data_IF_766148268609
#
_entry.id   IF_766148268609
#
_cell.length_a   1.000
_cell.length_b   1.000
_cell.length_c   1.000
_cell.angle_alpha   90.00
_cell.angle_beta   90.00
_cell.angle_gamma   90.00
#
_symmetry.space_group_name_H-M   'P 1'
#
loop_
_entity.id
_entity.type
_entity.pdbx_description
1 polymer ?
#
# COMPACT_ATOMS: atom_id res chain seq x y z
N UNK A 1 -14.69 -20.40 -3.82
CA UNK A 1 -14.07 -18.77 -3.53
C UNK A 1 -12.72 -19.68 -2.80
N UNK A 2 -12.53 -20.53 -2.03
CA UNK A 2 -11.62 -21.39 -1.72
C UNK A 2 -10.77 -21.77 -2.70
N UNK A 3 -9.34 -21.06 -2.63
CA UNK A 3 -8.01 -21.79 -3.37
C UNK A 3 -7.11 -21.89 -2.57
N UNK A 4 -6.77 -23.68 -3.11
CA UNK A 4 -5.92 -24.20 -2.04
C UNK A 4 -4.45 -23.80 -2.65
N UNK A 5 -3.54 -23.04 -1.86
CA UNK A 5 -2.29 -22.42 -2.57
C UNK A 5 -1.28 -23.43 -1.72
N UNK A 6 -1.91 -24.45 -0.89
CA UNK A 6 -0.45 -25.35 0.20
C UNK A 6 -0.05 -26.53 -0.55
N UNK A 7 -0.90 -26.71 -2.13
CA UNK A 7 -0.41 -27.86 -2.61
C UNK A 7 0.20 -27.50 -4.71
N UNK A 8 0.93 -27.70 -5.22
CA UNK A 8 0.96 -27.91 -6.23
C UNK A 8 2.40 -26.94 -6.33
N UNK A 9 2.94 -26.34 -7.63
CA UNK A 9 4.24 -25.34 -7.51
C UNK A 9 4.27 -24.18 -7.05
N UNK A 10 5.16 -23.65 -5.63
CA UNK A 10 5.09 -22.75 -5.05
C UNK A 10 5.66 -21.51 -5.71
N UNK A 11 6.62 -21.88 -6.81
CA UNK A 11 6.92 -20.82 -7.66
C UNK A 11 5.73 -20.23 -9.04
N UNK A 12 4.60 -21.50 -9.28
CA UNK A 12 3.34 -20.96 -9.99
C UNK A 12 2.57 -20.09 -9.09
N UNK A 13 2.16 -21.05 -8.02
CA UNK A 13 1.15 -20.34 -6.72
C UNK A 13 1.91 -18.76 -6.60
N UNK A 14 3.03 -18.01 -6.43
CA UNK A 14 3.56 -17.04 -5.99
C UNK A 14 3.27 -16.11 -7.31
N UNK A 15 3.59 -17.00 -8.85
CA UNK A 15 3.39 -15.65 -10.20
C UNK A 15 1.71 -15.65 -10.16
N UNK A 16 1.12 -16.38 -10.02
CA UNK A 16 -0.32 -16.86 -10.01
C UNK A 16 -1.51 -16.23 -9.29
N UNK A 17 -0.57 -15.34 -7.94
CA UNK A 17 -1.45 -14.94 -7.04
C UNK A 17 -0.64 -13.27 -7.14
N UNK A 18 0.67 -13.27 -7.19
CA UNK A 18 1.21 -11.55 -7.35
C UNK A 18 0.91 -10.97 -8.52
N UNK A 19 0.70 -11.54 -9.66
CA UNK A 19 0.32 -10.58 -11.19
C UNK A 19 -0.63 -9.77 -10.71
N UNK A 20 -2.36 -10.73 -10.76
CA UNK A 20 -3.41 -9.97 -10.52
C UNK A 20 -3.22 -9.00 -9.45
N UNK A 21 -2.68 -8.94 -8.44
CA UNK A 21 -2.41 -7.96 -7.14
C UNK A 21 -1.46 -6.80 -8.23
N UNK A 22 -0.68 -7.35 -8.53
CA UNK A 22 0.14 -6.02 -9.31
C UNK A 22 -0.57 -5.49 -10.19
N UNK A 23 -1.56 -6.31 -10.98
CA UNK A 23 -2.11 -5.26 -11.87
C UNK A 23 -3.29 -4.10 -10.98
N UNK A 24 -3.90 -5.25 -9.39
CA UNK A 24 -4.78 -4.09 -8.57
C UNK A 24 -3.66 -3.12 -8.53
N UNK A 25 -2.94 -2.95 -7.87
CA UNK A 25 -2.08 -1.77 -7.30
C UNK A 25 -1.59 -0.99 -8.40
N UNK A 26 -1.36 -1.09 -9.84
CA UNK A 26 -1.00 -0.40 -10.86
C UNK A 26 -2.38 0.35 -11.43
N UNK A 27 -3.51 -0.54 -11.47
CA UNK A 27 -4.91 0.22 -11.47
C UNK A 27 -5.72 1.27 -10.73
N UNK A 28 -4.96 1.37 -8.91
CA UNK A 28 -4.91 1.76 -8.05
C UNK A 28 -4.27 3.46 -8.42
N UNK A 29 -3.11 2.83 -8.61
CA UNK A 29 -2.26 4.21 -8.96
C UNK A 29 -2.56 5.18 -10.28
N UNK A 30 -3.11 4.50 -11.26
CA UNK A 30 -3.41 5.06 -12.33
C UNK A 30 -4.49 5.56 -12.39
N UNK A 31 -6.20 5.07 -11.68
CA UNK A 31 -6.99 6.03 -11.77
C UNK A 31 -7.01 7.38 -10.62
N UNK A 32 -5.72 7.25 -9.48
CA UNK A 32 -5.61 8.66 -9.05
C UNK A 32 -5.02 9.14 -9.62
N UNK A 33 -4.00 9.02 -11.01
CA UNK A 33 -3.50 10.28 -11.36
C UNK A 33 -4.31 10.49 -12.89
N UNK A 34 -5.40 9.80 -12.99
CA UNK A 34 -6.24 10.26 -13.71
C UNK A 34 -7.15 11.18 -13.28
N UNK A 35 -7.56 11.41 -11.88
CA UNK A 35 -8.01 12.51 -11.77
C UNK A 35 -7.52 13.49 -11.48
N UNK A 36 -5.96 13.83 -11.27
CA UNK A 36 -5.05 15.01 -11.38
C UNK A 36 -5.14 15.54 -13.02
N UNK A 37 -5.53 14.47 -13.66
CA UNK A 37 -4.96 14.51 -15.63
C UNK A 37 -6.48 15.19 -16.10
N UNK A 38 -7.47 15.14 -15.53
CA UNK A 38 -8.77 15.02 -15.60
C UNK A 38 -9.08 16.75 -15.12
N UNK A 39 -8.79 16.61 -13.84
CA UNK A 39 -9.25 18.07 -13.72
C UNK A 39 -7.85 19.51 -14.24
N UNK A 40 -7.10 19.08 -14.15
CA UNK A 40 -5.88 19.74 -14.89
C UNK A 40 -6.20 20.29 -16.46
N UNK A 41 -7.03 19.38 -16.69
CA UNK A 41 -7.81 19.68 -18.35
C UNK A 41 -9.12 20.91 -18.23
N UNK A 42 -9.71 20.73 -17.00
CA UNK A 42 -11.00 21.46 -17.22
C UNK A 42 -10.92 22.63 -15.69
N UNK A 43 -10.28 22.61 -14.98
CA UNK A 43 -10.01 23.17 -13.76
C UNK A 43 -8.42 24.10 -13.94
N UNK A 44 -9.12 25.42 -13.16
CA UNK A 44 -7.59 26.20 -12.72
C UNK A 44 -6.56 25.37 -11.36
N UNK A 45 -5.34 26.12 -11.54
CA UNK A 45 -4.08 25.32 -11.26
C UNK A 45 -4.64 25.47 -9.42
N UNK A 46 -5.80 26.09 -8.92
CA UNK A 46 -6.35 26.34 -7.49
C UNK A 46 -7.07 24.77 -6.97
N UNK A 47 -8.15 24.35 -7.89
CA UNK A 47 -8.37 23.51 -7.90
C UNK A 47 -7.68 21.96 -8.06
N UNK A 48 -6.54 21.78 -9.46
CA UNK A 48 -5.64 21.09 -9.37
C UNK A 48 -4.91 20.69 -7.79
N UNK A 49 -4.55 22.07 -7.37
CA UNK A 49 -4.03 22.00 -6.16
C UNK A 49 -4.72 20.97 -4.98
N UNK A 50 -5.95 21.45 -4.88
CA UNK A 50 -6.84 20.88 -4.07
C UNK A 50 -6.86 19.63 -4.43
N UNK A 51 -7.13 19.11 -5.20
CA UNK A 51 -6.92 17.95 -5.65
C UNK A 51 -5.97 16.61 -5.34
N UNK A 52 -5.36 17.63 -5.53
CA UNK A 52 -3.52 16.96 -4.85
C UNK A 52 -3.23 16.68 -4.00
N UNK A 53 -3.40 18.03 -2.74
CA UNK A 53 -3.03 17.46 -1.53
C UNK A 53 -4.50 16.51 -0.79
N UNK A 54 -5.52 16.81 -1.50
CA UNK A 54 -6.77 16.03 -1.06
C UNK A 54 -6.35 14.43 -1.17
N UNK A 55 -5.64 13.84 -2.17
CA UNK A 55 -5.23 13.03 -2.74
C UNK A 55 -3.81 12.69 -2.68
N UNK A 56 -3.24 12.99 -1.90
CA UNK A 56 -1.68 13.06 -0.66
C UNK A 56 -2.63 12.32 0.71
N UNK A 57 -3.94 12.90 1.51
CA UNK A 57 -4.34 12.69 2.27
C UNK A 57 -4.89 11.39 2.19
N UNK A 58 -5.65 10.97 1.11
CA UNK A 58 -6.59 10.06 0.84
C UNK A 58 -5.80 8.65 0.56
N UNK A 59 -4.45 9.17 -0.10
CA UNK A 59 -3.38 8.02 -0.61
C UNK A 59 -3.00 8.05 1.05
N UNK A 60 -2.57 7.82 1.83
CA UNK A 60 -2.05 7.67 3.20
C UNK A 60 -2.85 7.50 3.85
N UNK A 61 -4.44 7.36 3.93
CA UNK A 61 -5.24 7.01 4.79
C UNK A 61 -5.81 5.37 3.76
N UNK A 62 -6.02 5.24 2.86
CA UNK A 62 -5.79 4.27 1.99
C UNK A 62 -5.06 3.00 2.30
N UNK A 63 -3.47 3.61 2.87
CA UNK A 63 -2.36 2.50 2.68
C UNK A 63 -2.33 2.25 4.39
N UNK A 64 -3.15 2.51 5.04
CA UNK A 64 -3.21 2.66 6.30
C UNK A 64 -4.11 1.50 6.35
N UNK A 65 -5.19 1.60 5.80
CA UNK A 65 -6.33 0.99 6.01
C UNK A 65 -5.87 -0.55 5.15
N UNK A 66 -5.24 -0.36 4.39
CA UNK A 66 -4.81 -1.75 3.31
C UNK A 66 -3.69 -2.35 4.64
N UNK A 67 -2.90 -2.02 5.29
CA UNK A 67 -1.93 -2.48 6.23
C UNK A 67 -2.87 -3.02 7.68
N UNK A 68 -3.91 -1.87 7.78
CA UNK A 68 -4.78 -3.11 9.09
C UNK A 68 -5.22 -4.16 8.40
N UNK A 69 -6.10 -3.95 6.93
CA UNK A 69 -6.81 -4.94 6.62
C UNK A 69 -6.00 -6.48 6.25
N UNK A 70 -4.25 -6.52 6.71
CA UNK A 70 -3.20 -7.51 6.78
C UNK A 70 -4.03 -8.34 7.85
N UNK A 71 -4.37 -8.02 8.81
CA UNK A 71 -4.58 -8.53 9.71
C UNK A 71 -5.88 -9.71 9.65
N UNK A 72 -6.35 -9.82 8.37
CA UNK A 72 -7.67 -10.38 8.32
C UNK A 72 -7.47 -11.06 7.08
N UNK A 73 -6.75 -10.62 6.37
CA UNK A 73 -5.80 -11.42 5.10
C UNK A 73 -5.27 -12.70 5.91
N UNK A 74 -4.26 -12.37 7.07
CA UNK A 74 -3.48 -13.67 7.39
C UNK A 74 -4.51 -14.42 8.38
N UNK A 75 -5.37 -13.82 9.38
CA UNK A 75 -6.37 -14.71 10.24
C UNK A 75 -6.97 -15.91 9.32
N UNK A 76 -7.49 -15.01 8.06
CA UNK A 76 -9.03 -15.77 7.21
C UNK A 76 -7.59 -17.06 6.25
N UNK A 77 -6.24 -16.21 5.94
CA UNK A 77 -5.78 -17.54 5.52
C UNK A 77 -5.05 -18.52 6.38
N UNK A 78 -4.74 -18.49 7.52
CA UNK A 78 -4.52 -19.52 8.54
C UNK A 78 -5.37 -20.57 8.78
N UNK A 79 -6.91 -19.92 9.08
CA UNK A 79 -7.90 -20.60 9.35
C UNK A 79 -8.20 -21.81 7.44
N UNK A 80 -8.04 -21.34 6.47
CA UNK A 80 -8.47 -21.81 5.49
C UNK A 80 -7.30 -22.65 5.13
N UNK A 81 -6.23 -22.68 5.13
CA UNK A 81 -4.98 -23.42 5.72
C UNK A 81 -5.13 -24.43 6.23
N UNK A 82 -5.71 -24.30 7.43
CA UNK A 82 -5.92 -25.47 8.62
C UNK A 82 -7.35 -25.99 8.15
N UNK A 83 -7.79 -25.92 7.15
CA UNK A 83 -9.66 -26.09 6.70
C UNK A 83 -10.40 -25.91 7.76
N UNK A 84 -10.38 -25.28 8.47
CA UNK A 84 -11.25 -24.79 9.62
C UNK A 84 -12.33 -23.69 8.87
N UNK A 85 -13.16 -23.87 8.17
CA UNK A 85 -14.29 -23.06 7.94
C UNK A 85 -15.08 -22.12 8.69
N UNK A 86 -15.17 -23.19 10.13
CA UNK A 86 -16.35 -21.97 10.89
C UNK A 86 -14.79 -20.75 11.81
N UNK A 87 -13.94 -21.85 11.67
CA UNK A 87 -13.09 -20.17 12.07
C UNK A 87 -12.93 -19.04 10.89
N UNK A 88 -12.33 -19.48 9.63
CA UNK A 88 -12.53 -18.89 8.85
C UNK A 88 -13.66 -17.70 8.50
N UNK A 89 -15.71 -18.37 8.83
CA UNK A 89 -16.46 -17.73 8.75
C UNK A 89 -16.59 -16.55 9.90
N UNK A 90 -16.04 -17.13 11.43
CA UNK A 90 -15.65 -16.03 12.30
C UNK A 90 -14.99 -15.08 12.17
N UNK A 91 -13.69 -15.11 11.28
CA UNK A 91 -12.34 -14.38 11.01
C UNK A 91 -13.36 -13.39 10.64
N UNK A 92 -13.89 -14.01 8.78
CA UNK A 92 -14.85 -12.66 8.02
C UNK A 92 -15.53 -11.83 8.41
N UNK A 93 -16.56 -12.66 9.36
CA UNK A 93 -17.84 -11.82 10.26
C UNK A 93 -17.53 -10.90 10.94
N UNK A 94 -15.97 -11.35 11.97
CA UNK A 94 -15.29 -10.34 13.29
C UNK A 94 -14.77 -9.25 12.00
N UNK A 95 -14.45 -9.28 11.33
CA UNK A 95 -13.45 -8.43 10.41
C UNK A 95 -14.15 -7.45 9.68
N UNK A 96 -15.42 -7.67 9.03
CA UNK A 96 -16.42 -7.46 8.72
C UNK A 96 -16.93 -6.28 9.79
N UNK A 97 -17.68 -6.59 11.16
CA UNK A 97 -18.14 -5.62 12.44
C UNK A 97 -17.08 -4.67 12.64
N UNK A 98 -15.91 -5.29 12.95
CA UNK A 98 -14.45 -4.25 13.25
C UNK A 98 -14.46 -3.05 12.19
N UNK A 99 -14.14 -3.46 11.01
CA UNK A 99 -13.90 -2.21 10.37
C UNK A 99 -15.16 -1.55 9.66
N UNK A 100 -16.63 -1.90 10.25
CA UNK A 100 -17.21 -1.41 9.56
C UNK A 100 -17.53 -0.05 10.47
N UNK A 101 -17.48 -0.85 12.44
CA UNK A 101 -17.60 0.15 13.35
C UNK A 101 -16.19 1.47 13.86
N UNK A 102 -15.33 0.93 12.60
CA UNK A 102 -13.81 1.78 12.85
C UNK A 102 -14.12 2.64 11.80
N UNK A 103 -14.84 2.34 10.71
CA UNK A 103 -15.10 3.24 9.48
C UNK A 103 -15.79 4.18 9.92
N UNK A 104 -16.64 4.10 10.43
CA UNK A 104 -18.12 4.77 10.86
C UNK A 104 -17.32 6.27 12.22
N UNK A 105 -16.66 5.65 12.98
CA UNK A 105 -15.74 6.19 13.83
C UNK A 105 -14.81 7.24 13.03
N UNK A 106 -14.16 6.63 12.32
CA UNK A 106 -12.96 7.34 11.78
C UNK A 106 -13.49 8.33 10.66
N UNK A 107 -14.49 8.22 10.04
CA UNK A 107 -15.27 9.05 9.37
C UNK A 107 -15.67 10.39 10.68
N UNK A 108 -16.29 9.81 11.32
CA UNK A 108 -16.96 11.26 12.04
C UNK A 108 -15.31 12.13 12.54
N UNK A 109 -14.22 11.63 13.22
CA UNK A 109 -13.38 12.34 13.68
C UNK A 109 -12.81 13.14 12.42
N UNK A 110 -12.60 12.10 10.74
CA UNK A 110 -12.00 12.87 9.84
C UNK A 110 -12.79 14.24 9.45
N UNK A 111 -14.13 13.83 9.70
CA UNK A 111 -14.80 15.09 9.23
C UNK A 111 -14.65 16.13 10.59
N UNK A 112 -14.45 16.22 11.65
CA UNK A 112 -14.46 17.24 12.29
C UNK A 112 -12.93 18.09 11.80
N UNK A 113 -11.88 17.14 11.41
CA UNK A 113 -10.42 17.49 11.47
C UNK A 113 -10.57 17.88 9.96
N UNK A 114 -11.34 17.81 9.05
CA UNK A 114 -11.02 18.16 7.95
C UNK A 114 -10.25 19.59 7.18
N UNK A 115 -10.76 20.47 8.26
CA UNK A 115 -9.90 21.93 8.26
C UNK A 115 -8.17 22.04 9.04
N UNK A 116 -8.25 21.66 9.87
CA UNK A 116 -7.10 21.50 10.32
C UNK A 116 -5.94 20.53 9.43
N UNK A 117 -6.42 19.24 9.14
CA UNK A 117 -5.49 18.50 7.59
C UNK A 117 -5.25 19.28 6.67
N UNK A 118 -6.12 20.29 5.91
CA UNK A 118 -5.65 20.96 5.35
C UNK A 118 -4.95 22.56 5.89
N UNK A 119 -4.71 22.39 7.12
CA UNK A 119 -4.07 23.74 7.35
C UNK A 119 -2.47 23.47 7.77
N UNK A 120 -2.43 21.81 8.46
CA UNK A 120 -1.12 20.74 8.90
C UNK A 120 -0.71 20.71 7.49
N UNK A 121 -1.22 20.07 6.15
CA UNK A 121 -0.50 20.26 4.83
C UNK A 121 -0.26 21.45 4.42
N UNK A 122 -0.39 22.51 4.90
CA UNK A 122 0.46 24.10 4.36
C UNK A 122 -0.72 24.63 3.24
N UNK A 123 -2.02 24.08 2.84
CA UNK A 123 -2.62 24.10 1.80
C UNK A 123 -2.88 25.78 1.31
N UNK A 124 -2.15 26.47 0.16
CA UNK A 124 -2.18 27.10 -0.24
C UNK A 124 -3.98 27.71 -0.05
N UNK A 125 -3.91 29.48 0.61
CA UNK A 125 -5.53 30.10 1.02
C UNK A 125 -6.54 30.19 -0.33
N UNK A 126 -5.91 29.83 -1.60
CA UNK A 126 -6.75 29.84 -2.74
C UNK A 126 -7.63 28.44 -2.90
N UNK A 127 -6.56 27.47 -2.65
CA UNK A 127 -6.78 26.08 -2.76
C UNK A 127 -7.84 25.52 -1.67
N UNK A 128 -7.58 26.10 -0.13
CA UNK A 128 -8.03 26.02 1.02
C UNK A 128 -10.06 25.05 0.65
N UNK A 129 -10.98 26.28 0.28
CA UNK A 129 -12.07 25.67 0.20
C UNK A 129 -11.90 24.31 -0.74
N UNK A 130 -11.48 24.39 -1.82
CA UNK A 130 -11.76 23.21 -2.66
C UNK A 130 -11.19 21.73 -2.02
N UNK A 131 -9.75 22.07 -0.92
CA UNK A 131 -9.15 20.87 -0.68
C UNK A 131 -10.31 20.27 0.50
N UNK A 132 -10.75 21.69 1.26
CA UNK A 132 -11.53 21.20 2.77
C UNK A 132 -13.19 20.20 1.86
N UNK A 133 -13.73 20.85 0.71
CA UNK A 133 -15.15 19.92 0.12
C UNK A 133 -14.26 18.62 -0.53
N UNK A 134 -13.05 18.61 -1.31
CA UNK A 134 -12.72 17.39 -1.72
C UNK A 134 -12.63 16.32 0.02
N UNK A 135 -12.04 16.36 0.16
CA UNK A 135 -11.40 15.71 1.94
C UNK A 135 -12.82 15.60 2.84
N UNK A 136 -13.88 16.35 2.69
CA UNK A 136 -14.95 16.40 3.50
C UNK A 136 -15.50 14.94 2.22
N UNK A 137 -15.90 15.35 1.24
CA UNK A 137 -16.81 14.49 0.79
C UNK A 137 -16.13 12.65 0.53
N UNK A 138 -14.80 12.81 0.01
CA UNK A 138 -14.12 11.55 0.58
C UNK A 138 -13.94 10.70 1.93
N UNK A 139 -14.06 11.59 2.68
CA UNK A 139 -14.01 10.77 4.28
C UNK A 139 -15.62 10.56 4.33
N UNK A 140 -16.71 11.16 4.18
CA UNK A 140 -18.29 10.52 3.95
C UNK A 140 -17.71 9.26 3.19
N UNK A 141 -16.70 8.73 2.01
CA UNK A 141 -16.46 7.40 1.33
C UNK A 141 -16.10 6.96 2.06
N UNK A 142 -15.02 7.06 3.28
CA UNK A 142 -14.45 6.27 3.74
C UNK A 142 -14.76 4.54 4.30
N UNK A 143 -16.40 4.46 4.49
CA UNK A 143 -16.60 3.36 4.95
C UNK A 143 -17.13 2.59 3.92
N UNK A 144 -16.63 3.25 2.16
CA UNK A 144 -17.10 2.22 1.05
C UNK A 144 -15.57 1.82 0.63
N UNK A 145 -14.69 2.92 0.43
CA UNK A 145 -13.07 2.49 0.61
C UNK A 145 -12.71 1.28 1.66
N UNK A 146 -13.28 1.23 2.85
CA UNK A 146 -12.83 0.54 3.69
C UNK A 146 -13.81 -0.85 3.63
N UNK A 147 -14.91 -0.72 3.19
CA UNK A 147 -15.97 -2.21 2.64
C UNK A 147 -15.26 -2.77 1.46
N UNK A 148 -14.41 -2.47 0.17
CA UNK A 148 -13.91 -2.52 -0.83
C UNK A 148 -12.63 -3.04 -0.12
N UNK A 149 -11.89 -2.66 0.60
CA UNK A 149 -10.32 -2.84 1.43
C UNK A 149 -10.36 -4.20 2.21
N UNK A 150 -11.62 -4.24 2.55
CA UNK A 150 -11.85 -5.94 3.12
C UNK A 150 -12.22 -6.55 2.43
N UNK A 151 -13.05 -6.16 1.66
CA UNK A 151 -13.36 -7.51 0.82
C UNK A 151 -12.73 -7.98 -0.07
N UNK A 152 -11.66 -7.13 -0.62
CA UNK A 152 -10.18 -7.62 -1.11
C UNK A 152 -9.26 -8.41 0.03
N UNK A 153 -9.47 -8.17 1.28
CA UNK A 153 -8.30 -8.58 1.89
C UNK A 153 -9.13 -10.40 2.48
N UNK A 154 -10.43 -9.80 2.33
CA UNK A 154 -11.50 -10.98 2.59
C UNK A 154 -10.93 -12.41 1.40
N UNK A 155 -10.88 -12.12 0.47
CA UNK A 155 -10.81 -12.78 -0.94
C UNK A 155 -9.46 -13.24 -1.23
N UNK A 156 -8.33 -12.56 -0.98
CA UNK A 156 -6.48 -12.65 -0.35
C UNK A 156 -6.56 -13.93 0.13
N UNK A 157 -7.12 -13.48 1.49
CA UNK A 157 -6.85 -15.09 2.94
C UNK A 157 -7.63 -16.01 2.36
N UNK A 158 -8.31 -15.99 1.22
CA UNK A 158 -9.01 -17.14 0.63
C UNK A 158 -8.14 -17.86 -0.65
N UNK A 159 -7.29 -16.93 -1.04
CA UNK A 159 -6.68 -17.32 -1.85
C UNK A 159 -6.65 -16.65 -3.39
N UNK A 160 -7.82 -16.42 -3.40
CA UNK A 160 -8.16 -15.40 -4.71
C UNK A 160 -7.79 -13.69 -5.02
N UNK A 161 -6.29 -13.62 -5.15
CA UNK A 161 -5.88 -12.37 -6.24
C UNK A 161 -6.83 -11.81 -7.25
N UNK A 162 -7.42 -12.41 -8.00
CA UNK A 162 -8.05 -12.50 -9.75
C UNK A 162 -9.47 -11.28 -9.36
N UNK A 163 -10.57 -11.91 -8.33
CA UNK A 163 -11.81 -10.81 -8.39
C UNK A 163 -11.59 -10.01 -8.02
N UNK A 164 -10.31 -9.45 -6.73
CA UNK A 164 -10.03 -7.90 -6.05
C UNK A 164 -9.94 -7.12 -7.40
N UNK A 165 -8.58 -7.74 -8.66
CA UNK A 165 -8.25 -7.25 -9.43
C UNK A 165 -9.70 -6.93 -10.50
N UNK A 166 -10.68 -7.58 -10.65
CA UNK A 166 -11.97 -6.82 -11.37
C UNK A 166 -12.48 -6.01 -11.20
N UNK A 167 -12.95 -6.23 -9.52
CA UNK A 167 -13.18 -5.07 -8.69
C UNK A 167 -12.90 -3.54 -8.93
N UNK A 168 -11.58 -3.46 -8.86
CA UNK A 168 -10.51 -2.08 -8.87
C UNK A 168 -10.49 -1.99 -10.60
N UNK A 169 -10.74 -2.78 -11.61
CA UNK A 169 -10.60 -2.62 -12.86
C UNK A 169 -12.15 -1.65 -13.39
N UNK A 170 -13.10 -2.44 -12.35
CA UNK A 170 -14.46 -1.64 -12.92
C UNK A 170 -14.50 -0.45 -12.12
N UNK A 171 -13.88 -0.18 -10.83
CA UNK A 171 -13.96 0.57 -9.96
C UNK A 171 -13.07 2.10 -10.69
N UNK A 172 -12.05 1.82 -11.36
CA UNK A 172 -10.84 2.48 -11.85
C UNK A 172 -11.90 2.76 -13.42
N UNK A 173 -12.73 2.07 -14.38
CA UNK A 173 -13.45 2.34 -15.01
C UNK A 173 -14.54 3.39 -15.06
N UNK A 174 -14.90 3.39 -13.98
CA UNK A 174 -16.43 3.90 -13.14
C UNK A 174 -15.73 5.54 -13.14
N UNK A 175 -14.53 5.50 -11.99
CA UNK A 175 -13.71 6.73 -12.10
C UNK A 175 -13.84 7.90 -13.14
N UNK A 176 -12.84 7.02 -13.93
CA UNK A 176 -12.24 7.71 -15.13
C UNK A 176 -13.96 8.76 -15.94
N UNK A 177 -14.95 7.66 -16.03
CA UNK A 177 -16.29 8.05 -16.66
C UNK A 177 -16.89 9.35 -15.61
N UNK A 178 -16.75 8.71 -14.53
CA UNK A 178 -17.75 9.36 -13.49
C UNK A 178 -16.48 11.46 -13.42
N UNK A 179 -15.65 11.37 -13.42
CA UNK A 179 -14.46 12.35 -13.69
C UNK A 179 -14.72 13.04 -14.27
N UNK A 180 -14.77 12.55 -16.16
CA UNK A 180 -15.36 13.05 -16.67
C UNK A 180 -16.82 14.32 -16.87
N UNK A 181 -17.29 13.14 -15.89
CA UNK A 181 -18.77 13.74 -16.25
C UNK A 181 -18.99 14.78 -15.30
N UNK A 182 -18.44 14.77 -13.80
CA UNK A 182 -18.52 15.90 -12.61
C UNK A 182 -17.51 16.76 -12.88
N UNK A 183 -16.70 16.68 -13.58
CA UNK A 183 -15.44 17.65 -13.79
C UNK A 183 -15.45 18.16 -15.01
N UNK A 184 -16.06 17.36 -15.78
CA UNK A 184 -15.71 17.96 -17.58
C UNK A 184 -17.29 18.71 -17.85
N UNK A 185 -18.31 17.75 -17.72
CA UNK A 185 -19.41 18.39 -18.22
C UNK A 185 -20.65 19.40 -17.12
N UNK A 186 -20.50 18.89 -15.46
CA UNK A 186 -20.62 19.74 -14.82
C UNK A 186 -20.32 20.41 -14.21
N UNK A 187 -18.74 21.04 -14.31
CA UNK A 187 -17.75 21.89 -13.65
C UNK A 187 -17.92 21.75 -12.50
N UNK A 188 -17.76 20.83 -11.66
CA UNK A 188 -17.82 20.89 -10.45
C UNK A 188 -16.52 20.69 -9.44
N UNK A 189 -15.18 20.76 -10.09
CA UNK A 189 -13.86 20.73 -9.56
C UNK A 189 -13.91 20.29 -8.55
N UNK A 190 -12.70 20.04 -7.51
CA UNK A 190 -12.40 19.28 -6.46
C UNK A 190 -13.50 18.31 -6.21
N UNK A 191 -14.91 19.11 -5.82
CA UNK A 191 -15.88 18.44 -5.19
C UNK A 191 -16.66 17.11 -6.22
N UNK A 192 -16.22 17.77 -7.62
CA UNK A 192 -16.67 16.45 -8.60
C UNK A 192 -15.69 15.01 -8.46
N UNK A 193 -14.00 15.60 -8.44
CA UNK A 193 -13.27 14.60 -8.11
C UNK A 193 -13.67 13.64 -7.51
N UNK A 194 -13.94 14.16 -5.70
CA UNK A 194 -13.83 13.42 -4.65
C UNK A 194 -15.29 12.74 -4.82
N UNK A 195 -16.90 13.09 -5.69
CA UNK A 195 -17.45 12.66 -6.07
C UNK A 195 -17.26 11.39 -6.49
N UNK A 196 -16.37 11.68 -7.70
CA UNK A 196 -16.04 10.42 -8.61
C UNK A 196 -15.82 9.20 -7.73
N UNK A 197 -14.44 9.63 -7.28
CA UNK A 197 -13.59 8.93 -6.32
C UNK A 197 -14.46 7.89 -5.79
N UNK A 198 -15.31 8.28 -4.22
CA UNK A 198 -16.09 7.75 -4.12
C UNK A 198 -16.97 6.85 -3.88
N UNK A 199 -18.06 7.26 -5.14
CA UNK A 199 -19.02 6.73 -6.24
C UNK A 199 -18.73 5.50 -7.23
N UNK A 200 -17.09 5.68 -7.57
CA UNK A 200 -16.19 4.36 -8.11
C UNK A 200 -15.97 3.36 -7.11
N UNK A 201 -15.87 4.03 -6.17
CA UNK A 201 -15.91 2.67 -4.84
C UNK A 201 -17.12 2.06 -4.31
N UNK A 202 -18.05 2.71 -4.22
CA UNK A 202 -19.65 2.26 -4.05
C UNK A 202 -19.79 1.33 -5.62
N UNK A 203 -19.64 1.66 -6.72
CA UNK A 203 -19.68 0.43 -7.52
C UNK A 203 -19.06 -0.55 -7.59
N UNK A 204 -17.50 -0.88 -7.15
CA UNK A 204 -17.00 -1.54 -6.81
C UNK A 204 -17.19 -2.50 -5.56
N UNK A 205 -17.66 -1.82 -4.42
CA UNK A 205 -18.71 -2.84 -3.25
C UNK A 205 -19.69 -3.20 -3.70
N UNK A 206 -20.90 -2.62 -4.63
CA UNK A 206 -21.78 -3.31 -5.05
C UNK A 206 -21.59 -4.73 -6.20
N UNK A 207 -21.01 -4.31 -7.10
CA UNK A 207 -20.33 -5.21 -8.01
C UNK A 207 -19.56 -6.50 -6.96
N UNK A 208 -18.61 -6.27 -6.04
CA UNK A 208 -17.95 -7.41 -5.30
C UNK A 208 -19.56 -8.27 -4.29
N UNK A 209 -20.29 -7.82 -3.70
CA UNK A 209 -21.35 -8.18 -3.00
C UNK A 209 -22.53 -8.68 -3.86
N UNK A 210 -22.53 -8.41 -5.01
CA UNK A 210 -23.80 -9.22 -6.08
C UNK A 210 -22.89 -10.77 -6.38
N UNK A 211 -21.58 -10.30 -6.84
CA UNK A 211 -20.08 -11.72 -6.85
C UNK A 211 -20.25 -12.45 -5.82
N UNK A 212 -20.26 -11.78 -4.36
CA UNK A 212 -20.39 -12.68 -3.49
C UNK A 212 -22.04 -13.72 -3.07
N UNK A 213 -22.90 -13.06 -3.46
CA UNK A 213 -24.10 -13.37 -3.32
C UNK A 213 -24.51 -14.69 -4.41
N UNK A 214 -23.87 -14.74 -5.71
CA UNK A 214 -23.98 -15.07 -7.01
C UNK A 214 -23.49 -16.87 -6.58
N UNK A 215 -22.47 -16.51 -5.53
CA UNK A 215 -21.79 -17.90 -5.18
C UNK A 215 -22.20 -18.80 -4.50
N UNK A 216 -22.82 -20.23 -4.64
CA UNK A 216 -23.29 -21.20 -3.46
C UNK A 216 -21.95 -21.67 -3.06
N UNK A 217 -20.99 -21.74 -3.29
CA UNK A 217 -19.89 -23.03 -2.79
C UNK A 217 -19.27 -21.84 -1.75
N UNK A 218 -19.02 -20.59 -1.29
CA UNK A 218 -18.45 -19.77 -0.35
C UNK A 218 -19.13 -20.44 0.65
N UNK A 219 -18.02 -19.83 1.85
CA UNK A 219 -18.15 -19.95 3.57
C UNK A 219 -18.98 -19.47 4.01
N UNK A 220 -20.32 -20.41 4.47
CA UNK A 220 -21.61 -19.82 4.98
C UNK A 220 -21.40 -18.65 6.18
N UNK A 221 -21.84 -17.72 6.30
CA UNK A 221 -21.42 -17.20 7.00
C UNK A 221 -23.32 -16.35 8.17
N UNK A 222 -22.96 -17.03 9.44
CA UNK A 222 -24.48 -16.74 9.95
C UNK A 222 -24.43 -15.80 11.00
N UNK A 223 -25.40 -15.24 11.11
CA UNK A 223 -25.63 -14.22 12.34
C UNK A 223 -24.51 -14.23 13.43
N UNK A 224 -24.52 -15.41 14.28
CA UNK A 224 -23.39 -15.69 14.98
C UNK A 224 -21.89 -15.35 14.82
N UNK A 225 -22.01 -15.32 13.20
CA UNK A 225 -20.10 -14.83 13.25
C UNK A 225 -19.93 -13.23 12.82
N UNK A 226 -21.15 -12.43 12.94
CA UNK A 226 -20.61 -11.07 12.94
C UNK A 226 -21.13 -10.47 14.32
N UNK A 227 -21.29 -11.26 15.53
CA UNK A 227 -21.15 -10.85 16.97
C UNK A 227 -19.52 -10.33 17.19
N UNK A 228 -19.47 -9.62 17.62
CA UNK A 228 -18.13 -8.89 18.12
C UNK A 228 -17.33 -9.94 19.05
N UNK A 229 -15.91 -11.05 18.76
CA UNK A 229 -15.57 -11.80 19.68
C UNK A 229 -14.30 -10.86 19.58
N UNK A 230 -13.98 -10.29 20.85
CA UNK A 230 -12.46 -9.80 21.54
C UNK A 230 -11.59 -10.48 20.65
N UNK A 231 -11.04 -11.66 21.22
CA UNK A 231 -10.39 -12.53 20.68
C UNK A 231 -10.01 -12.53 19.43
N UNK A 232 -11.28 -13.08 18.59
CA UNK A 232 -10.63 -12.91 17.25
C UNK A 232 -10.45 -11.49 16.58
N UNK A 233 -11.41 -10.22 16.91
CA UNK A 233 -10.83 -9.09 16.84
C UNK A 233 -9.69 -8.48 16.99
N UNK A 234 -9.54 -9.00 18.48
CA UNK A 234 -7.60 -8.50 19.03
C UNK A 234 -6.67 -9.01 17.83
N UNK A 235 -6.95 -10.62 17.57
CA UNK A 235 -5.73 -11.40 16.87
C UNK A 235 -5.68 -10.90 15.26
N UNK A 236 -7.09 -10.36 14.96
CA UNK A 236 -6.73 -9.18 13.46
C UNK A 236 -5.98 -7.69 13.95
N UNK A 237 -6.56 -7.45 14.96
CA UNK A 237 -5.45 -6.10 15.09
C UNK A 237 -3.99 -6.33 15.77
N UNK A 238 -3.59 -7.29 16.38
CA UNK A 238 -2.49 -7.71 16.80
C UNK A 238 -1.64 -7.73 15.29
N UNK A 239 -2.24 -8.26 14.17
CA UNK A 239 -1.42 -8.22 12.95
C UNK A 239 -2.13 -6.80 11.98
N UNK A 240 -2.88 -6.36 11.71
CA UNK A 240 -3.13 -5.46 11.29
C UNK A 240 -2.34 -3.84 11.72
N UNK A 241 -2.56 -3.93 12.99
CA UNK A 241 -2.00 -2.30 13.57
C UNK A 241 -0.57 -2.12 13.57
N UNK A 242 0.37 -2.82 13.71
CA UNK A 242 1.49 -2.76 13.92
C UNK A 242 1.99 -2.32 11.74
N UNK A 243 1.31 -3.34 11.01
CA UNK A 243 1.48 -3.09 9.62
C UNK A 243 0.93 -1.82 8.72
N UNK A 244 -0.24 -1.28 9.50
CA UNK A 244 -1.03 -0.15 9.41
C UNK A 244 0.00 0.95 9.76
N UNK A 245 0.47 1.12 11.22
CA UNK A 245 1.42 1.69 11.69
C UNK A 245 2.52 2.09 10.54
N UNK A 246 3.42 1.14 10.27
CA UNK A 246 4.45 0.91 9.61
C UNK A 246 4.21 1.75 8.06
N UNK A 247 3.32 1.73 7.58
CA UNK A 247 2.70 2.30 5.74
C UNK A 247 2.12 3.40 6.78
N UNK A 248 2.32 3.77 7.26
CA UNK A 248 1.56 5.30 7.49
C UNK A 248 2.98 6.22 8.04
N UNK A 249 4.01 5.25 8.75
CA UNK A 249 5.74 6.22 9.19
C UNK A 249 6.17 6.41 7.96
N UNK A 250 5.96 5.25 7.16
CA UNK A 250 6.99 5.45 5.31
C UNK A 250 6.35 6.22 4.42
N UNK A 251 5.03 6.94 4.96
CA UNK A 251 4.37 8.32 4.11
C UNK A 251 5.00 9.56 4.89
N UNK A 252 4.71 9.47 6.35
CA UNK A 252 5.70 10.31 6.69
C UNK A 252 6.96 10.85 6.46
N UNK A 253 7.54 9.65 6.20
CA UNK A 253 8.77 9.75 6.11
C UNK A 253 9.04 10.48 4.64
N UNK A 254 8.38 9.91 3.29
CA UNK A 254 8.22 10.51 2.36
C UNK A 254 7.83 12.07 2.59
N UNK A 255 7.18 12.64 3.24
CA UNK A 255 6.99 13.65 3.26
C UNK A 255 8.09 15.06 4.12
N UNK A 256 9.05 14.31 5.12
CA UNK A 256 10.44 14.75 5.45
C UNK A 256 11.09 15.08 4.69
N UNK A 257 11.34 13.86 3.66
CA UNK A 257 12.24 13.71 2.17
C UNK A 257 11.85 14.78 1.09
N UNK A 258 10.73 15.34 1.13
CA UNK A 258 10.15 16.36 0.51
C UNK A 258 10.61 17.65 0.87
N UNK A 259 10.28 18.06 1.88
CA UNK A 259 10.99 19.05 2.67
C UNK A 259 11.88 19.41 2.69
N UNK A 260 13.12 18.34 2.89
CA UNK A 260 14.66 18.74 2.80
C UNK A 260 14.99 18.68 1.37
N UNK A 261 14.05 17.98 0.38
CA UNK A 261 14.17 18.36 -0.43
C UNK A 261 13.96 20.38 -1.01
N UNK A 262 12.48 20.47 -0.53
CA UNK A 262 12.50 21.94 -1.00
C UNK A 262 12.98 22.94 -0.45
N UNK A 263 13.77 22.86 0.64
CA UNK A 263 14.97 23.82 1.40
C UNK A 263 16.26 23.33 0.60
N UNK A 264 16.45 22.70 -0.65
CA UNK A 264 17.20 22.68 -1.70
C UNK A 264 17.26 24.01 -2.68
N UNK A 265 16.16 24.29 -3.12
CA UNK A 265 15.75 24.90 -4.18
C UNK A 265 14.45 23.97 -5.03
N UNK A 266 14.22 24.92 -5.90
CA UNK A 266 12.73 24.56 -7.27
C UNK A 266 13.49 23.50 -8.01
N UNK A 267 14.47 23.78 -8.11
CA UNK A 267 15.25 22.55 -9.03
C UNK A 267 15.02 20.85 -8.64
N UNK A 268 15.94 20.55 -7.58
CA UNK A 268 16.05 19.87 -6.64
C UNK A 268 14.41 19.39 -5.91
N UNK A 269 13.26 20.20 -5.50
CA UNK A 269 12.45 19.97 -4.89
C UNK A 269 11.61 19.16 -6.14
N UNK A 270 11.45 19.48 -7.49
CA UNK A 270 11.20 19.42 -8.58
C UNK A 270 11.61 17.82 -9.18
N UNK A 271 12.87 18.03 -9.06
CA UNK A 271 13.90 16.47 -9.35
C UNK A 271 13.49 15.69 -8.38
N UNK A 272 13.49 15.28 -7.32
CA UNK A 272 12.70 14.68 -6.30
C UNK A 272 11.21 14.43 -6.16
N UNK A 273 10.63 14.96 -6.34
CA UNK A 273 9.25 14.88 -6.73
C UNK A 273 8.79 13.57 -8.02
N UNK A 274 9.80 14.03 -9.23
CA UNK A 274 9.42 13.21 -10.33
C UNK A 274 10.07 11.39 -10.15
N UNK A 275 10.94 11.44 -9.68
CA UNK A 275 11.78 11.16 -8.88
C UNK A 275 10.74 9.59 -8.26
N UNK A 276 10.38 9.96 -6.87
CA UNK A 276 9.50 9.68 -6.01
C UNK A 276 8.25 8.91 -6.73
N UNK A 277 7.86 9.96 -8.01
CA UNK A 277 6.59 9.24 -8.69
C UNK A 277 7.09 7.73 -9.47
N UNK A 278 8.54 8.01 -10.36
CA UNK A 278 8.72 6.87 -10.83
C UNK A 278 8.94 5.82 -9.64
N UNK A 279 9.81 5.94 -8.83
CA UNK A 279 10.22 5.24 -7.70
C UNK A 279 8.76 4.08 -7.11
N UNK A 280 7.62 4.91 -7.00
CA UNK A 280 6.25 4.62 -6.50
C UNK A 280 6.03 3.30 -7.34
N UNK A 281 6.31 3.59 -8.90
CA UNK A 281 5.90 2.75 -9.67
C UNK A 281 6.33 1.18 -9.75
N UNK A 282 7.75 1.52 -9.39
CA UNK A 282 8.69 0.50 -9.18
C UNK A 282 8.46 -0.19 -8.16
N UNK A 283 8.22 0.41 -7.19
CA UNK A 283 7.70 -0.38 -5.68
C UNK A 283 6.85 -1.41 -5.64
N UNK A 284 5.68 -1.11 -6.45
CA UNK A 284 4.78 -2.09 -6.58
C UNK A 284 5.23 -3.27 -6.71
N UNK A 285 6.38 -3.88 -7.39
CA UNK A 285 6.69 -5.52 -7.21
C UNK A 285 6.94 -5.59 -5.77
N UNK A 286 7.81 -5.18 -4.98
CA UNK A 286 8.04 -5.69 -3.58
C UNK A 286 6.85 -5.39 -3.16
N UNK A 287 5.71 -4.39 -2.51
CA UNK A 287 4.45 -4.42 -2.11
C UNK A 287 3.80 -5.56 -3.04
N UNK A 288 4.28 -5.99 -3.99
CA UNK A 288 2.87 -7.49 -4.52
C UNK A 288 3.53 -8.65 -3.77
N UNK A 289 4.66 -8.64 -3.62
CA UNK A 289 5.48 -9.66 -3.12
C UNK A 289 5.38 -9.57 -1.79
N UNK A 290 5.16 -8.89 -0.82
CA UNK A 290 5.01 -8.85 0.40
C UNK A 290 3.37 -9.33 0.74
N UNK A 291 2.32 -8.73 0.11
CA UNK A 291 1.04 -9.28 0.20
C UNK A 291 1.02 -10.79 -0.42
N UNK A 292 1.67 -11.47 -1.56
CA UNK A 292 1.98 -12.40 -1.65
C UNK A 292 2.54 -13.84 -0.96
N UNK A 293 3.26 -13.03 -0.37
CA UNK A 293 4.10 -13.82 0.99
C UNK A 293 3.32 -14.22 1.88
N UNK A 294 2.61 -12.77 2.69
CA UNK A 294 1.49 -13.31 3.90
C UNK A 294 0.63 -13.94 3.29
N UNK A 295 -0.16 -13.82 2.08
CA UNK A 295 -1.28 -14.36 1.91
C UNK A 295 -0.99 -16.13 1.66
N UNK A 296 -0.22 -16.95 0.98
CA UNK A 296 0.68 -17.86 0.58
C UNK A 296 1.04 -18.48 1.70
N UNK A 297 2.11 -17.64 2.40
CA UNK A 297 2.83 -17.94 3.92
C UNK A 297 1.89 -18.42 4.91
N UNK A 298 0.33 -17.32 4.94
CA UNK A 298 -0.04 -17.65 6.02
C UNK A 298 -1.20 -19.23 5.65
N UNK A 299 -1.82 -19.50 4.40
CA UNK A 299 -2.32 -20.78 4.03
C UNK A 299 -1.27 -22.01 4.17
N UNK A 300 0.04 -21.52 4.49
CA UNK A 300 0.84 -22.75 4.71
C UNK A 300 1.26 -23.02 5.94
N UNK A 301 1.49 -21.97 6.55
CA UNK A 301 1.48 -21.93 8.20
C UNK A 301 -0.28 -22.68 8.68
N UNK A 302 -1.22 -22.33 8.06
CA UNK A 302 -2.35 -23.00 9.16
C UNK A 302 -2.21 -24.49 8.50
N UNK A 303 -1.86 -24.25 6.92
CA UNK A 303 -2.04 -26.12 6.61
C UNK A 303 -0.97 -26.83 7.68
N UNK A 304 -0.14 -26.89 8.55
CA UNK A 304 0.23 -27.32 9.27
C UNK A 304 2.43 -27.23 8.20
N UNK A 305 1.95 -26.71 6.90
CA UNK A 305 2.99 -26.73 5.97
C UNK A 305 4.64 -25.93 6.35
N UNK A 306 5.03 -25.52 7.28
CA UNK A 306 6.01 -24.17 7.32
C UNK A 306 7.34 -24.37 6.70
N UNK A 307 7.59 -25.42 6.11
CA UNK A 307 8.89 -25.61 4.88
C UNK A 307 8.29 -25.18 3.88
N UNK A 308 7.06 -25.07 3.54
CA UNK A 308 6.21 -24.56 2.41
C UNK A 308 6.04 -23.07 2.28
N UNK A 309 5.96 -22.49 3.13
CA UNK A 309 5.90 -20.76 3.52
C UNK A 309 6.98 -20.27 3.78
N UNK A 310 8.61 -21.27 4.28
CA UNK A 310 9.51 -20.44 3.79
C UNK A 310 10.34 -20.57 2.41
N UNK A 311 9.61 -21.92 1.60
CA UNK A 311 10.15 -21.80 -0.16
C UNK A 311 9.20 -20.74 -0.72
N UNK A 312 8.06 -20.14 0.20
CA UNK A 312 7.66 -19.27 -0.27
C UNK A 312 8.06 -18.37 -0.37
N UNK A 313 8.92 -17.66 1.02
CA UNK A 313 9.46 -16.51 1.34
C UNK A 313 10.96 -16.71 0.29
N UNK A 314 11.17 -17.55 0.31
CA UNK A 314 12.68 -17.59 -0.84
C UNK A 314 12.74 -17.37 -2.30
N UNK A 315 11.78 -18.41 -3.23
CA UNK A 315 11.40 -17.69 -4.49
C UNK A 315 10.70 -16.77 -4.48
N UNK A 316 9.82 -15.33 -3.52
CA UNK A 316 9.57 -14.23 -3.34
C UNK A 316 10.73 -13.07 -3.12
N UNK A 317 11.57 -14.10 -2.96
CA UNK A 317 12.38 -12.90 -2.30
C UNK A 317 13.51 -13.44 -3.80
N UNK A 318 13.80 -14.33 -4.48
CA UNK A 318 15.07 -14.66 -6.35
C UNK A 318 13.53 -13.36 -6.77
N UNK A 319 11.72 -13.80 -6.51
CA UNK A 319 11.80 -13.05 -7.72
C UNK A 319 11.67 -11.21 -7.73
N UNK A 320 12.14 -11.22 -6.90
CA UNK A 320 11.65 -9.45 -6.37
C UNK A 320 13.30 -8.56 -5.81
N UNK A 321 14.15 -9.73 -5.50
CA UNK A 321 15.55 -9.05 -5.86
C UNK A 321 15.81 -9.35 -6.81
N UNK A 322 15.55 -10.25 -7.79
CA UNK A 322 16.53 -10.12 -9.42
C UNK A 322 15.51 -8.93 -10.25
N UNK A 323 14.46 -8.83 -10.07
CA UNK A 323 13.65 -7.51 -10.46
C UNK A 323 14.58 -6.48 -9.98
N UNK A 324 14.98 -6.30 -8.83
CA UNK A 324 15.54 -4.91 -8.08
C UNK A 324 16.61 -4.91 -8.79
N UNK A 325 17.61 -5.99 -8.92
CA UNK A 325 18.68 -5.70 -9.70
C UNK A 325 18.85 -5.54 -10.72
N UNK A 326 17.53 -6.16 -11.90
CA UNK A 326 17.30 -5.15 -12.88
C UNK A 326 16.94 -4.56 -13.20
N UNK A 327 16.28 -3.45 -13.15
CA UNK A 327 16.13 -2.34 -13.07
C UNK A 327 16.79 -1.29 -12.72
N UNK A 328 17.96 -1.52 -11.25
CA UNK A 328 18.81 -1.05 -10.43
C UNK A 328 19.93 -0.94 -12.21
N UNK A 329 20.38 -2.41 -12.49
CA UNK A 329 21.60 -1.97 -13.89
C UNK A 329 21.15 -1.17 -15.09
N UNK A 330 19.82 -1.28 -15.08
CA UNK A 330 18.99 -0.58 -16.41
C UNK A 330 18.73 0.96 -15.92
N UNK A 331 18.29 1.33 -14.73
CA UNK A 331 18.17 2.90 -14.62
C UNK A 331 19.73 3.39 -14.28
N UNK A 332 20.83 2.91 -13.93
CA UNK A 332 21.81 3.66 -13.70
C UNK A 332 22.28 4.01 -15.29
N UNK A 333 21.88 3.39 -16.13
CA UNK A 333 22.09 3.75 -17.96
C UNK A 333 21.23 5.17 -18.54
N UNK A 334 20.00 4.92 -17.99
CA UNK A 334 18.87 5.77 -18.80
C UNK A 334 18.28 6.55 -17.16
N UNK A 335 18.84 6.86 -16.47
CA UNK A 335 18.36 7.44 -15.14
C UNK A 335 17.30 8.85 -16.07
N UNK A 336 18.87 10.32 -16.46
CA UNK A 336 18.34 11.08 -16.86
C UNK A 336 17.38 11.01 -17.81
N UNK A 337 17.14 10.32 -19.10
CA UNK A 337 16.48 10.14 -19.86
C UNK A 337 14.95 9.87 -19.30
N UNK A 338 14.87 9.13 -18.43
CA UNK A 338 13.50 8.42 -17.83
C UNK A 338 12.81 9.89 -16.80
N UNK A 339 14.31 10.28 -16.22
CA UNK A 339 13.51 11.93 -15.80
C UNK A 339 12.96 12.88 -16.23
N UNK A 340 13.71 12.74 -17.50
CA UNK A 340 13.08 13.69 -19.02
C UNK A 340 12.20 13.60 -19.34
N UNK A 341 11.58 12.20 -19.21
CA UNK A 341 10.38 12.44 -19.51
C UNK A 341 9.36 13.10 -18.82
N UNK A 342 9.19 13.08 -17.38
CA UNK A 342 8.62 14.47 -16.84
C UNK A 342 8.53 15.86 -16.80
N UNK A 343 9.83 16.20 -17.73
CA UNK A 343 10.29 17.45 -17.30
C UNK A 343 11.11 18.23 -19.05
N UNK A 344 10.77 19.59 -19.06
CA UNK A 344 11.61 20.04 -20.07
C UNK A 344 12.55 20.70 -19.70
N UNK A 345 13.03 20.62 -18.48
CA UNK A 345 14.22 21.43 -17.81
C UNK A 345 14.87 20.05 -17.61
N UNK A 346 16.36 20.32 -18.59
CA UNK A 346 17.66 19.75 -18.21
C UNK A 346 18.51 19.96 -17.08
N UNK A 347 18.04 20.78 -16.47
CA UNK A 347 18.72 20.69 -15.55
C UNK A 347 18.18 20.05 -13.91
N UNK A 348 16.31 19.97 -14.15
CA UNK A 348 15.55 18.89 -13.73
C UNK A 348 16.15 17.47 -13.63
N UNK A 349 16.21 17.30 -15.20
CA UNK A 349 16.49 15.77 -15.66
C UNK A 349 17.55 15.49 -15.17
N UNK A 350 18.84 16.27 -15.02
CA UNK A 350 20.03 15.73 -14.68
C UNK A 350 20.05 15.31 -12.96
N UNK A 351 19.42 16.76 -12.11
CA UNK A 351 19.51 16.49 -10.73
C UNK A 351 18.47 15.21 -10.57
N UNK A 352 17.18 15.16 -11.29
CA UNK A 352 16.88 13.80 -10.78
C UNK A 352 17.26 12.30 -11.14
N UNK A 353 18.16 12.68 -12.62
CA UNK A 353 18.54 11.20 -12.98
C UNK A 353 19.90 10.61 -11.75
N UNK A 354 20.39 11.95 -11.14
CA UNK A 354 21.45 12.09 -9.56
C UNK A 354 20.87 11.19 -9.11
N UNK A 355 19.63 11.50 -8.15
CA UNK A 355 19.10 10.91 -7.13
C UNK A 355 18.01 9.58 -7.80
N UNK A 356 17.92 9.72 -8.37
CA UNK A 356 17.20 8.47 -9.40
C UNK A 356 18.54 7.12 -9.04
N UNK A 357 19.46 7.20 -9.73
CA UNK A 357 20.67 6.82 -9.46
C UNK A 357 21.20 5.78 -8.19
N UNK A 358 21.22 6.95 -7.46
CA UNK A 358 21.13 6.88 -6.11
C UNK A 358 20.33 5.62 -5.48
N UNK A 359 19.07 6.17 -5.80
CA UNK A 359 17.68 5.83 -4.98
C UNK A 359 17.59 4.29 -5.54
N UNK A 360 17.36 3.77 -6.51
CA UNK A 360 16.83 2.80 -7.07
C UNK A 360 17.53 1.24 -6.57
N UNK A 361 18.84 1.86 -6.13
CA UNK A 361 20.06 0.76 -5.19
C UNK A 361 18.55 -0.11 -4.24
N UNK A 362 17.36 0.95 -3.62
CA UNK A 362 16.42 0.64 -2.56
C UNK A 362 15.68 -0.01 -2.81
N UNK A 363 15.37 -0.28 -4.06
CA UNK A 363 14.77 -1.89 -4.73
C UNK A 363 15.01 -2.85 -4.80
N UNK A 364 15.92 -3.02 -4.92
CA UNK A 364 16.77 -4.52 -4.47
C UNK A 364 16.78 -5.00 -3.08
N UNK A 365 16.73 -3.75 -2.11
CA UNK A 365 16.71 -4.25 -0.32
C UNK A 365 15.38 -4.36 0.01
N UNK A 366 14.63 -3.31 -0.69
CA UNK A 366 12.99 -3.15 -0.60
C UNK A 366 12.36 -4.37 -1.05
N UNK A 367 12.62 -5.35 -2.11
CA UNK A 367 12.43 -6.75 -2.46
C UNK A 367 12.80 -7.83 -1.03
N UNK A 368 13.62 -7.55 -0.70
CA UNK A 368 14.12 -8.65 0.59
C UNK A 368 13.14 -7.86 1.82
N UNK A 369 13.21 -7.24 2.05
CA UNK A 369 12.54 -6.71 3.39
C UNK A 369 11.25 -6.86 3.30
N UNK A 370 10.36 -6.34 2.25
CA UNK A 370 9.47 -6.65 2.36
C UNK A 370 8.86 -7.86 1.92
N UNK A 371 9.72 -9.15 1.72
CA UNK A 371 9.35 -10.55 1.37
C UNK A 371 9.35 -11.14 3.41
N UNK A 372 10.79 -10.64 3.51
CA UNK A 372 10.24 -11.15 5.21
C UNK A 372 9.32 -10.13 6.17
N UNK A 373 8.70 -8.83 5.82
CA UNK A 373 7.89 -8.47 6.73
C UNK A 373 6.64 -9.06 6.55
N UNK A 374 6.23 -9.68 4.46
CA UNK A 374 5.19 -10.42 4.64
C UNK A 374 5.35 -12.19 5.08
N UNK A 375 6.57 -12.41 5.66
CA UNK A 375 6.65 -13.27 6.41
C UNK A 375 6.19 -13.50 7.71
N UNK A 376 7.04 -12.27 8.16
CA UNK A 376 6.75 -11.88 9.79
C UNK A 376 4.89 -11.97 10.07
N UNK A 377 4.36 -11.13 8.98
CA UNK A 377 2.95 -11.23 9.04
C UNK A 377 2.02 -12.58 9.10
N UNK A 378 2.54 -13.55 8.18
CA UNK A 378 2.03 -14.85 7.97
C UNK A 378 2.09 -15.76 9.46
N UNK A 379 3.66 -15.93 9.71
CA UNK A 379 3.53 -16.09 11.64
C UNK A 379 3.07 -15.51 12.31
N UNK A 380 2.38 -14.15 12.03
CA UNK A 380 1.42 -13.68 12.96
C UNK A 380 2.57 -12.78 14.23
N UNK A 381 3.87 -12.56 13.80
CA UNK A 381 4.83 -11.32 13.88
C UNK A 381 4.68 -10.27 13.71
N UNK A 382 4.04 -9.93 13.02
CA UNK A 382 3.63 -8.55 12.75
C UNK A 382 4.58 -7.24 13.10
N UNK A 383 5.00 -7.12 14.58
CA UNK A 383 5.62 -6.55 15.18
C UNK A 383 7.09 -6.48 14.70
N UNK A 384 7.39 -7.46 14.49
CA UNK A 384 9.07 -7.23 13.22
C UNK A 384 9.08 -6.46 12.36
N UNK A 385 7.66 -6.72 11.72
CA UNK A 385 7.92 -5.96 10.19
C UNK A 385 7.80 -4.20 10.55
N UNK A 386 7.13 -3.69 11.37
CA UNK A 386 7.10 -2.67 11.99
C UNK A 386 8.46 -1.94 12.60
N UNK A 387 9.11 -2.76 13.56
CA UNK A 387 10.62 -2.71 14.47
C UNK A 387 11.52 -2.54 13.20
N UNK A 388 11.56 -3.37 12.16
CA UNK A 388 12.57 -3.16 11.11
C UNK A 388 12.34 -1.90 10.58
N UNK A 389 11.32 -1.37 9.78
CA UNK A 389 10.69 -0.31 8.99
C UNK A 389 11.40 0.87 9.96
N UNK A 390 10.92 1.12 11.10
CA UNK A 390 10.45 2.36 12.06
C UNK A 390 12.21 2.83 12.51
N UNK A 391 12.67 1.57 12.74
CA UNK A 391 14.34 1.57 13.05
C UNK A 391 15.08 2.23 11.62
N UNK A 392 15.16 1.77 10.61
CA UNK A 392 15.52 2.06 9.11
C UNK A 392 15.15 3.60 9.02
N UNK A 393 14.04 4.34 9.16
CA UNK A 393 13.33 5.50 8.89
C UNK A 393 13.74 6.37 10.17
N UNK A 394 13.59 6.60 11.05
CA UNK A 394 14.02 6.66 12.07
C UNK A 394 16.10 7.38 12.27
N UNK A 395 16.45 5.64 12.18
CA UNK A 395 17.97 5.91 12.48
C UNK A 395 18.56 6.48 11.19
N UNK A 396 18.27 5.82 10.16
CA UNK A 396 18.63 5.95 8.35
C UNK A 396 18.25 6.63 7.32
N UNK A 397 16.91 6.38 7.34
CA UNK A 397 16.66 7.18 5.77
C UNK A 397 16.17 8.90 5.95
N UNK A 398 15.84 9.35 7.15
CA UNK A 398 15.45 10.80 7.23
C UNK A 398 16.61 11.33 8.00
N UNK A 399 17.31 11.04 8.77
CA UNK A 399 18.49 11.84 8.95
C UNK A 399 19.87 11.34 8.12
N UNK A 400 19.93 10.42 7.40
CA UNK A 400 20.99 10.04 6.52
C UNK A 400 20.86 11.07 5.35
N UNK A 401 19.21 11.43 4.90
CA UNK A 401 18.90 12.49 3.87
C UNK A 401 18.88 13.65 3.99
N UNK A 402 18.90 13.69 5.31
CA UNK A 402 19.41 15.39 5.98
C UNK A 402 20.67 15.28 5.71
N UNK A 403 21.41 14.58 6.57
CA UNK A 403 23.08 14.87 6.75
C UNK A 403 23.80 14.86 4.59
N UNK A 404 23.17 13.72 4.11
CA UNK A 404 23.53 14.14 2.46
C UNK A 404 23.45 15.52 2.31
N UNK A 405 21.89 15.79 2.28
CA UNK A 405 21.77 16.90 1.78
C UNK A 405 22.78 18.20 2.35
N UNK A 406 23.13 18.31 3.73
CA UNK A 406 23.81 19.43 3.76
C UNK A 406 25.30 19.32 3.09
N UNK A 407 25.67 18.08 3.69
CA UNK A 407 27.42 17.96 3.40
C UNK A 407 27.40 17.88 1.50
N UNK A 408 26.52 17.44 0.97
CA UNK A 408 26.88 17.70 -0.73
C UNK A 408 25.42 18.46 -1.15
N UNK A 409 25.83 19.20 -1.09
CA UNK A 409 25.04 20.80 -1.61
C UNK A 409 24.88 20.86 -2.95
N UNK A 410 25.66 19.95 -4.30
CA UNK A 410 25.33 20.47 -5.27
C UNK A 410 25.15 19.23 -6.06
N UNK A 411 24.64 18.29 -5.33
CA UNK A 411 24.42 16.76 -5.87
C UNK A 411 23.09 15.89 -4.92
N UNK A 412 22.37 15.39 -5.59
CA UNK A 412 21.43 14.53 -5.37
C UNK A 412 21.72 13.31 -4.95
N UNK A 413 22.69 12.45 -5.52
CA UNK A 413 23.27 11.35 -5.60
C UNK A 413 23.44 10.69 -4.07
N UNK A 414 24.04 11.06 -3.05
CA UNK A 414 24.22 10.74 -1.69
C UNK A 414 22.70 10.67 -1.07
N UNK A 415 22.00 11.68 -1.09
CA UNK A 415 20.56 11.56 -0.69
C UNK A 415 19.80 10.47 -1.32
N UNK A 416 19.94 10.10 -2.30
CA UNK A 416 18.84 9.25 -3.26
C UNK A 416 19.81 7.71 -1.92
N UNK A 417 21.00 7.69 -2.25
CA UNK A 417 21.88 6.21 -1.45
C UNK A 417 21.72 6.35 -0.19
N UNK A 418 21.27 7.36 0.47
CA UNK A 418 20.94 7.36 1.88
C UNK A 418 19.76 6.26 2.24
N UNK A 419 18.52 6.59 1.47
CA UNK A 419 16.86 6.07 1.36
C UNK A 419 17.87 4.61 1.31
N UNK A 420 18.43 4.34 0.14
CA UNK A 420 18.78 2.63 -0.08
C UNK A 420 19.54 2.31 1.29
N UNK A 421 20.80 2.75 1.90
CA UNK A 421 20.93 2.62 3.03
C UNK A 421 20.09 2.32 4.29
N UNK A 422 19.10 3.11 4.21
CA UNK A 422 17.97 2.67 5.33
C UNK A 422 17.30 1.27 4.90
N UNK A 423 16.78 1.00 3.84
CA UNK A 423 16.55 -0.31 3.48
C UNK A 423 17.46 -1.50 3.56
N UNK A 424 18.86 -1.15 3.58
CA UNK A 424 19.73 -2.18 4.02
C UNK A 424 19.76 -2.45 5.42
N UNK A 425 19.74 -1.22 6.40
CA UNK A 425 19.32 -1.22 7.72
C UNK A 425 18.45 -2.76 8.04
N UNK A 426 17.23 -1.99 7.61
CA UNK A 426 15.83 -3.02 7.45
C UNK A 426 16.04 -4.56 7.07
N UNK A 427 16.63 -4.75 5.91
CA UNK A 427 17.47 -6.41 5.26
C UNK A 427 18.27 -6.70 6.50
N UNK A 428 19.34 -6.43 7.29
CA UNK A 428 20.12 -6.53 8.54
C UNK A 428 19.41 -7.14 9.50
N UNK A 429 18.05 -6.34 10.18
CA UNK A 429 17.26 -6.30 10.66
C UNK A 429 16.38 -7.54 10.68
N UNK A 430 15.91 -7.88 9.71
CA UNK A 430 15.06 -8.90 8.92
C UNK A 430 15.74 -10.19 9.35
N UNK A 431 17.10 -10.11 8.80
CA UNK A 431 17.90 -11.67 8.53
C UNK A 431 18.26 -12.07 10.20
N UNK A 432 18.98 -10.70 11.12
CA UNK A 432 18.93 -11.13 12.65
C UNK A 432 17.42 -11.82 13.38
N UNK A 433 16.63 -11.12 13.02
CA UNK A 433 15.09 -11.56 14.01
C UNK A 433 14.73 -13.18 13.27
N UNK A 434 15.13 -13.27 11.81
CA UNK A 434 14.83 -14.40 11.32
C UNK A 434 15.33 -15.55 11.83
N UNK A 435 16.98 -15.32 11.93
CA UNK A 435 18.02 -16.31 12.25
C UNK A 435 17.64 -16.29 13.76
N UNK A 436 17.68 -15.62 14.56
CA UNK A 436 16.96 -15.54 16.58
C UNK A 436 15.60 -16.60 16.36
N UNK A 437 14.63 -15.91 15.48
CA UNK A 437 13.34 -17.02 15.62
C UNK A 437 13.70 -18.27 14.78
N UNK A 438 14.38 -18.72 13.87
CA UNK A 438 15.12 -19.73 13.38
C UNK A 438 15.78 -20.68 14.66
N UNK A 439 16.80 -20.39 15.04
CA UNK A 439 17.08 -20.76 16.39
C UNK A 439 16.29 -21.27 17.72
N UNK A 440 15.24 -20.23 17.98
CA UNK A 440 14.51 -20.21 19.10
C UNK A 440 13.24 -21.56 18.80
N UNK A 441 13.29 -21.96 17.33
CA UNK A 441 11.95 -22.87 16.91
C UNK A 441 10.57 -22.09 16.43
N UNK A 442 11.08 -20.97 17.16
CA UNK A 442 9.30 -20.20 16.41
C UNK A 442 9.23 -19.40 15.43
N UNK A 443 10.09 -20.07 14.25
CA UNK A 443 9.48 -20.08 12.45
C UNK A 443 8.05 -20.73 12.80
N UNK A 444 7.06 -21.58 13.15
CA UNK A 444 5.98 -21.76 13.34
C UNK A 444 5.28 -21.14 14.25
N UNK A 445 3.88 -20.61 14.09
CA UNK A 445 3.09 -20.10 15.51
C UNK A 445 3.11 -20.99 16.55
N UNK A 446 3.57 -21.08 17.53
CA UNK A 446 2.86 -21.64 19.11
C UNK A 446 1.63 -21.98 19.20
N UNK A 447 0.98 -22.58 19.09
CA UNK A 447 -0.33 -23.35 19.02
C UNK A 447 -1.12 -22.26 20.10
N UNK A 448 -1.86 -21.36 19.95
CA UNK A 448 -2.56 -20.68 21.13
C UNK A 448 -4.21 -20.88 21.19
#
# INVERSE_FOLDING_TARGET
MEKNLTTGSVFGNIVRFSLPYLLSYFLQTLYGMADLFIIGQYEGVASTTAVSIGSQVMHMLTVMIVGLAMGATVTIGQAVGARDRRGAAGYIGNTTTLFLALSVAVTGVLLALARPIAAVMSTPAEAVPGTVAYLRICFLGVPLITAYNIIASIFRGLGDSKRPMYFIAIACAANIALDYLFMGALHMGPAGAALGTTLAQAVSVVVSLVVIRRERDGIALTRGDLRPQRAVMGRILRIGVPVALQDGLIQIAFLFITVIANRRGLTDAAAVGIVEKIISFLFLVPSSMLSTVSALGAQCIGAGKPRRALQTLWYAIAVAFGFGVLITIVIQFVAEPVVGLFTDSAAVAAAGGQYLRGYILDCCFAGLHFCFSGYFCAIGRSELSFLHNITAVVLVRVPGAYLMSKWFPTTLLPMGLATAAGSLLSVIICVIAFLVLRRRGRLVPEEA
#
